data_IF_385457104602
#
_entry.id   IF_385457104602
#
_cell.length_a   1.000
_cell.length_b   1.000
_cell.length_c   1.000
_cell.angle_alpha   90.00
_cell.angle_beta   90.00
_cell.angle_gamma   90.00
#
_symmetry.space_group_name_H-M   'P 1'
#
loop_
_entity.id
_entity.type
_entity.pdbx_description
1 polymer ?
#
# COMPACT_ATOMS: atom_id res chain seq x y z
N UNK A 1 28.71 14.82 -12.12
CA UNK A 1 27.93 15.92 -11.78
C UNK A 1 26.14 15.99 -11.83
N UNK A 2 25.99 15.82 -10.65
CA UNK A 2 24.91 15.97 -10.26
C UNK A 2 24.06 16.90 -10.64
N UNK A 3 22.39 16.62 -10.22
CA UNK A 3 21.51 17.74 -10.51
C UNK A 3 21.68 18.92 -10.10
N UNK A 4 20.55 20.08 -10.77
CA UNK A 4 21.17 21.19 -10.09
C UNK A 4 19.75 21.64 -9.49
N UNK A 5 19.99 22.38 -8.48
CA UNK A 5 18.73 22.72 -7.38
C UNK A 5 17.40 22.99 -8.02
N UNK A 6 17.70 23.56 -9.39
CA UNK A 6 16.52 23.79 -9.88
C UNK A 6 15.73 22.38 -10.68
N UNK A 7 16.56 21.56 -10.65
CA UNK A 7 16.30 20.52 -11.39
C UNK A 7 15.21 19.07 -10.38
N UNK A 8 15.96 19.19 -9.16
CA UNK A 8 15.77 18.52 -7.57
C UNK A 8 14.37 19.16 -7.24
N UNK A 9 14.10 20.46 -6.99
CA UNK A 9 12.62 21.08 -7.02
C UNK A 9 11.62 20.76 -7.91
N UNK A 10 11.95 20.82 -9.33
CA UNK A 10 11.78 19.90 -10.27
C UNK A 10 10.71 18.99 -9.73
N UNK A 11 11.95 18.08 -9.43
CA UNK A 11 11.74 16.74 -9.74
C UNK A 11 10.42 16.12 -8.11
N UNK A 12 10.70 17.41 -7.20
CA UNK A 12 9.86 17.35 -6.21
C UNK A 12 8.23 17.64 -6.16
N UNK A 13 8.31 18.31 -7.64
CA UNK A 13 7.43 18.79 -7.65
C UNK A 13 6.46 17.89 -8.31
N UNK A 14 7.44 16.93 -8.99
CA UNK A 14 6.95 16.34 -9.88
C UNK A 14 6.39 15.08 -9.15
N UNK A 15 6.90 14.61 -8.17
CA UNK A 15 6.51 13.59 -7.49
C UNK A 15 5.66 14.32 -6.54
N UNK A 16 5.12 14.81 -5.69
CA UNK A 16 3.88 16.17 -5.58
C UNK A 16 2.66 15.08 -6.03
N UNK A 17 2.55 15.09 -7.60
CA UNK A 17 1.67 14.84 -8.29
C UNK A 17 0.52 15.76 -8.57
N UNK A 18 0.56 16.98 -8.32
CA UNK A 18 -0.63 17.60 -8.40
C UNK A 18 -0.65 18.84 -9.44
N UNK A 19 0.91 19.10 -10.00
CA UNK A 19 1.09 19.76 -10.97
C UNK A 19 1.04 19.30 -12.39
N UNK A 20 0.84 20.02 -13.19
CA UNK A 20 1.37 19.56 -14.51
C UNK A 20 2.19 19.89 -15.25
N UNK A 21 3.08 19.39 -16.00
CA UNK A 21 4.08 19.43 -16.49
C UNK A 21 4.03 20.98 -17.17
N UNK A 22 3.19 21.36 -17.70
CA UNK A 22 3.30 22.67 -18.04
C UNK A 22 2.82 23.80 -16.84
N UNK A 23 2.67 23.69 -15.87
CA UNK A 23 2.42 24.46 -14.78
C UNK A 23 3.78 24.54 -14.14
N UNK A 24 4.69 23.42 -13.79
CA UNK A 24 5.76 23.16 -13.90
C UNK A 24 7.01 23.92 -14.62
N UNK A 25 6.75 24.13 -15.83
CA UNK A 25 7.43 24.48 -16.94
C UNK A 25 7.06 26.20 -16.60
N UNK A 26 6.57 26.55 -16.60
CA UNK A 26 5.47 27.90 -16.36
C UNK A 26 6.58 28.44 -14.73
N UNK A 27 6.13 27.58 -13.79
CA UNK A 27 6.42 28.22 -12.53
C UNK A 27 8.17 28.24 -12.55
N UNK A 28 9.02 27.65 -13.30
CA UNK A 28 10.38 27.65 -13.44
C UNK A 28 11.07 28.24 -14.49
N UNK A 29 9.84 28.99 -15.36
CA UNK A 29 10.24 29.44 -16.65
C UNK A 29 11.07 28.75 -17.34
N UNK A 30 10.78 27.32 -17.61
CA UNK A 30 11.53 26.63 -18.50
C UNK A 30 10.72 25.93 -19.55
N UNK A 31 11.11 24.87 -20.82
CA UNK A 31 10.17 24.90 -21.74
C UNK A 31 9.58 23.39 -21.02
N UNK A 32 8.71 22.99 -21.49
CA UNK A 32 8.13 22.17 -21.45
C UNK A 32 9.03 20.70 -21.70
N UNK A 33 9.48 20.93 -22.92
CA UNK A 33 10.23 19.83 -23.63
C UNK A 33 11.63 19.62 -23.09
N UNK A 34 11.99 20.45 -22.10
CA UNK A 34 13.34 20.42 -21.36
C UNK A 34 12.79 19.70 -20.07
N UNK A 35 11.29 19.99 -19.33
CA UNK A 35 11.30 18.76 -18.48
C UNK A 35 11.08 17.49 -18.59
N UNK A 36 10.46 17.07 -20.35
CA UNK A 36 10.34 16.46 -20.66
C UNK A 36 11.59 15.23 -20.97
N UNK A 37 12.70 15.86 -21.50
CA UNK A 37 14.54 15.47 -21.66
C UNK A 37 14.80 15.20 -20.10
N UNK A 38 14.72 16.31 -19.32
CA UNK A 38 15.25 15.47 -17.95
C UNK A 38 14.38 13.89 -17.43
N UNK A 39 13.23 13.89 -17.59
CA UNK A 39 12.49 12.89 -17.28
C UNK A 39 13.16 11.69 -18.14
N UNK A 40 14.11 11.82 -19.19
CA UNK A 40 14.53 10.84 -19.43
C UNK A 40 16.15 10.12 -19.03
N UNK A 41 16.73 11.29 -17.96
CA UNK A 41 17.69 11.32 -17.81
C UNK A 41 17.42 10.62 -16.31
N UNK A 42 18.43 9.51 -15.86
CA UNK A 42 18.23 8.09 -14.69
C UNK A 42 18.60 8.98 -13.53
N UNK A 43 19.38 9.88 -13.53
CA UNK A 43 19.64 10.83 -12.12
C UNK A 43 18.38 11.02 -11.84
N UNK A 44 17.89 11.77 -12.70
CA UNK A 44 16.51 12.65 -12.39
C UNK A 44 15.31 11.71 -12.20
N UNK A 45 14.86 10.73 -12.91
CA UNK A 45 14.41 9.53 -12.98
C UNK A 45 14.35 8.96 -10.73
N UNK A 46 15.36 8.63 -10.75
CA UNK A 46 15.76 8.54 -9.33
C UNK A 46 15.76 9.92 -8.31
N UNK A 47 15.65 10.73 -8.19
CA UNK A 47 15.50 11.97 -7.74
C UNK A 47 14.10 11.83 -7.66
N UNK A 48 13.19 11.56 -8.43
CA UNK A 48 11.81 11.46 -8.49
C UNK A 48 11.48 10.60 -7.98
N UNK A 49 11.72 8.99 -8.10
CA UNK A 49 11.76 7.92 -7.20
C UNK A 49 12.11 8.14 -5.54
N UNK A 50 13.12 9.11 -5.46
CA UNK A 50 13.14 9.17 -3.84
C UNK A 50 12.16 10.04 -3.00
N UNK A 51 12.35 11.80 -3.70
CA UNK A 51 10.52 11.65 -3.24
C UNK A 51 9.54 11.55 -3.14
N UNK A 52 9.29 10.56 -4.12
CA UNK A 52 8.11 9.85 -3.67
C UNK A 52 7.84 8.60 -2.61
N UNK A 53 8.96 8.07 -2.11
CA UNK A 53 9.49 7.20 -1.20
C UNK A 53 9.17 8.28 0.01
N UNK A 54 9.56 9.55 -0.25
CA UNK A 54 9.56 10.23 1.33
C UNK A 54 8.47 10.74 1.01
N UNK A 55 7.53 11.05 0.42
CA UNK A 55 6.28 11.45 0.46
C UNK A 55 5.36 10.28 1.25
N UNK A 56 5.48 9.10 0.74
CA UNK A 56 4.99 7.67 1.10
C UNK A 56 4.94 7.52 2.61
N UNK A 57 6.31 7.68 2.69
CA UNK A 57 6.35 7.35 4.36
C UNK A 57 6.19 8.71 5.13
N UNK A 58 6.02 9.85 4.97
CA UNK A 58 5.62 10.50 5.96
C UNK A 58 3.83 10.93 5.82
N UNK A 59 3.49 10.50 4.95
CA UNK A 59 1.82 9.85 4.52
C UNK A 59 1.31 9.06 5.37
N UNK A 60 2.52 7.75 5.22
CA UNK A 60 2.14 6.77 6.60
C UNK A 60 2.16 6.91 8.01
N UNK A 61 3.44 7.63 8.28
CA UNK A 61 3.64 7.96 9.41
C UNK A 61 2.12 9.26 10.17
N UNK A 62 1.99 10.20 9.05
CA UNK A 62 0.48 10.52 9.29
C UNK A 62 -0.79 9.74 10.00
N UNK A 63 -0.91 8.59 8.75
CA UNK A 63 -1.71 7.95 9.12
C UNK A 63 -1.82 7.04 10.49
N UNK A 64 -0.47 6.87 10.58
CA UNK A 64 -0.60 5.91 12.19
C UNK A 64 -0.39 6.74 13.39
N UNK A 65 -0.38 8.47 12.98
CA UNK A 65 -0.69 9.12 14.21
C UNK A 65 -2.20 9.12 14.15
N UNK A 66 -3.02 9.11 13.28
CA UNK A 66 -4.30 9.00 13.26
C UNK A 66 -5.22 7.93 13.98
N UNK A 67 -4.57 7.22 13.77
CA UNK A 67 -4.48 5.54 14.46
C UNK A 67 -5.79 5.71 15.71
N UNK A 68 -5.04 6.02 17.26
CA UNK A 68 -5.33 6.60 17.90
C UNK A 68 -6.77 7.40 18.09
N UNK A 69 -7.33 8.28 17.07
CA UNK A 69 -8.31 8.88 17.20
C UNK A 69 -9.02 8.37 16.26
N UNK A 70 -8.81 7.25 15.32
CA UNK A 70 -10.03 6.39 14.59
C UNK A 70 -10.30 5.51 15.61
N UNK A 71 -9.42 4.77 16.47
CA UNK A 71 -9.88 4.09 17.57
C UNK A 71 -10.92 4.22 18.48
N UNK A 72 -10.62 5.63 19.06
CA UNK A 72 -11.62 6.36 20.22
C UNK A 72 -12.62 6.35 19.50
N UNK A 73 -12.74 6.86 18.49
CA UNK A 73 -14.55 6.93 17.44
C UNK A 73 -14.60 5.61 17.28
N UNK A 74 -14.06 4.43 16.69
CA UNK A 74 -14.92 3.39 16.55
C UNK A 74 -15.12 3.08 18.39
N UNK A 75 -14.61 2.96 19.25
CA UNK A 75 -15.13 2.74 21.17
C UNK A 75 -16.58 3.22 21.05
N UNK A 76 -16.85 4.59 20.44
CA UNK A 76 -18.35 5.34 21.00
C UNK A 76 -18.97 4.47 19.58
N UNK A 77 -18.60 4.43 18.48
CA UNK A 77 -19.52 3.20 17.66
C UNK A 77 -20.02 2.17 18.35
N UNK A 78 -19.41 1.36 19.07
CA UNK A 78 -19.63 0.34 19.73
C UNK A 78 -21.07 0.76 20.87
N UNK A 79 -21.14 1.92 21.41
CA UNK A 79 -22.75 2.14 21.98
C UNK A 79 -23.57 3.09 20.85
N UNK A 80 -23.94 3.34 19.95
CA UNK A 80 -24.38 3.56 18.94
C UNK A 80 -25.72 3.01 19.01
N UNK A 81 -27.19 4.34 18.73
CA UNK A 81 -28.51 3.40 19.33
C UNK A 81 -28.71 2.60 18.22
N UNK A 82 -27.87 3.13 16.57
CA UNK A 82 -28.35 2.23 15.72
C UNK A 82 -27.83 1.00 15.90
N UNK A 83 -28.65 -0.11 16.17
CA UNK A 83 -27.95 -1.43 15.80
C UNK A 83 -27.00 -2.08 14.79
N UNK A 84 -27.13 -1.55 13.93
CA UNK A 84 -26.54 -1.76 12.27
C UNK A 84 -25.10 -1.23 12.36
N UNK A 85 -24.88 0.11 13.09
CA UNK A 85 -24.07 0.71 13.15
C UNK A 85 -23.04 0.01 14.18
N UNK A 86 -23.60 -0.57 15.55
CA UNK A 86 -23.02 -1.17 16.72
C UNK A 86 -22.72 -2.78 16.16
N UNK A 87 -23.37 -3.25 15.90
CA UNK A 87 -22.97 -4.73 14.89
C UNK A 87 -21.80 -4.48 14.04
N UNK A 88 -21.46 -3.41 13.00
CA UNK A 88 -20.39 -3.65 12.15
C UNK A 88 -19.61 -3.09 13.34
N UNK A 89 -19.60 -1.98 14.09
CA UNK A 89 -18.21 -1.15 15.03
C UNK A 89 -17.69 -2.93 15.37
N UNK A 90 -18.20 -3.53 15.85
CA UNK A 90 -18.26 -5.10 16.75
C UNK A 90 -17.70 -5.91 15.50
N UNK A 91 -18.07 -6.14 14.34
CA UNK A 91 -17.31 -7.04 13.64
C UNK A 91 -15.88 -6.31 13.40
N UNK A 92 -15.96 -5.21 12.98
CA UNK A 92 -14.72 -4.59 12.97
C UNK A 92 -13.82 -4.98 13.95
N UNK A 93 -14.17 -4.85 15.27
CA UNK A 93 -13.30 -4.87 16.40
C UNK A 93 -12.51 -6.50 16.00
N UNK A 94 -14.03 -7.33 16.24
CA UNK A 94 -13.10 -8.61 16.12
C UNK A 94 -12.53 -9.13 15.30
N UNK A 95 -12.79 -8.57 13.89
CA UNK A 95 -11.63 -9.16 12.70
C UNK A 95 -10.14 -8.64 13.13
N UNK A 96 -9.89 -7.39 13.85
CA UNK A 96 -8.71 -6.81 13.96
C UNK A 96 -8.07 -7.60 14.49
N UNK A 97 -8.58 -8.25 15.76
CA UNK A 97 -7.91 -9.30 16.88
C UNK A 97 -7.96 -10.21 16.79
N UNK A 98 -8.02 -10.90 15.41
CA UNK A 98 -8.21 -12.25 15.31
C UNK A 98 -9.04 -13.29 15.86
N UNK A 99 -9.31 -12.92 16.47
CA UNK A 99 -11.13 -13.32 17.20
C UNK A 99 -12.03 -13.95 16.17
N UNK A 100 -11.65 -14.11 14.97
CA UNK A 100 -12.76 -14.49 13.94
C UNK A 100 -13.10 -16.09 14.35
N UNK A 101 -14.45 -16.53 14.29
CA UNK A 101 -14.51 -18.21 14.40
C UNK A 101 -14.31 -18.20 13.34
N UNK A 102 -13.74 -20.15 13.77
CA UNK A 102 -13.08 -20.64 13.23
C UNK A 102 -13.47 -20.32 11.49
N UNK A 103 -12.56 -19.81 10.55
CA UNK A 103 -12.55 -19.93 8.96
C UNK A 103 -13.39 -21.32 8.76
N UNK A 104 -14.45 -21.54 7.76
CA UNK A 104 -14.57 -22.59 7.58
C UNK A 104 -13.72 -22.93 5.97
N UNK A 105 -12.83 -23.99 5.90
CA UNK A 105 -11.27 -24.29 4.92
C UNK A 105 -12.44 -25.00 4.36
N UNK A 106 -12.54 -24.73 3.34
CA UNK A 106 -13.31 -25.45 2.23
C UNK A 106 -12.12 -25.47 1.49
N UNK A 107 -11.32 -26.97 1.92
CA UNK A 107 -10.39 -27.51 0.72
C UNK A 107 -10.92 -28.45 -0.45
N UNK A 108 -11.04 -27.96 -1.51
CA UNK A 108 -11.52 -28.94 -2.58
C UNK A 108 -10.11 -28.70 -3.12
N UNK A 109 -9.60 -30.10 -3.55
CA UNK A 109 -7.89 -30.09 -4.12
C UNK A 109 -8.45 -31.80 -4.75
N UNK A 110 -8.20 -31.32 -6.67
CA UNK A 110 -7.55 -32.32 -7.42
C UNK A 110 -6.31 -32.80 -7.10
N UNK A 111 -5.98 -33.44 -5.56
CA UNK A 111 -4.66 -33.58 -5.26
C UNK A 111 -4.50 -35.40 -5.48
N UNK A 112 -3.71 -35.62 -6.64
CA UNK A 112 -3.87 -37.27 -7.23
C UNK A 112 -3.00 -37.66 -5.96
N UNK A 113 -4.27 -38.84 -5.50
CA UNK A 113 -3.71 -39.64 -4.10
C UNK A 113 -2.58 -40.18 -5.13
N UNK A 114 -1.61 -40.40 -4.60
CA UNK A 114 -0.04 -41.32 -5.12
C UNK A 114 -0.06 -42.25 -4.11
N UNK A 115 -0.89 -43.69 -4.58
CA UNK A 115 -0.65 -44.69 -3.50
C UNK A 115 0.52 -45.37 -3.89
N UNK A 116 1.72 -44.95 -2.18
CA UNK A 116 2.62 -45.76 -2.08
C UNK A 116 2.38 -46.95 -1.78
N UNK A 117 3.02 -48.28 -2.55
CA UNK A 117 2.79 -49.41 -1.85
C UNK A 117 4.20 -49.74 -1.46
N UNK A 118 3.85 -49.72 -0.29
CA UNK A 118 5.24 -49.66 0.60
C UNK A 118 4.90 -51.15 1.19
N UNK A 119 4.13 -52.28 0.25
CA UNK A 119 3.96 -53.93 0.84
C UNK A 119 5.33 -54.32 1.15
N UNK A 120 6.37 -55.46 1.93
CA UNK A 120 7.25 -55.88 1.53
C UNK A 120 7.08 -56.89 0.82
N UNK A 121 7.77 -57.40 0.05
CA UNK A 121 7.81 -58.56 -1.15
C UNK A 121 7.62 -59.69 -0.46
N UNK A 122 7.91 -60.14 0.90
CA UNK A 122 7.53 -60.85 1.73
C UNK A 122 6.37 -60.88 2.59
N UNK A 123 5.42 -60.78 1.96
CA UNK A 123 3.79 -61.10 1.65
C UNK A 123 3.12 -61.14 0.76
N UNK A 124 3.55 -61.18 -0.17
CA UNK A 124 2.88 -61.06 -1.59
C UNK A 124 2.58 -63.07 -1.72
N UNK A 125 1.68 -63.40 -2.10
CA UNK A 125 1.40 -64.61 -1.84
C UNK A 125 1.25 -64.97 -3.51
#
# INVERSE_FOLDING_TARGET
MGLSKKQLEVAKLIAEGYSSQRDIAKKFNISEVTISRWKQQDEFKQAIKVFENEILQDMKRKLIGMTPKAIRELDKLLEADAESVRLQAVKDVLDRVDLRPADKLSITGDVGVTIIDDIPESIKE
#
